data_IF_998384973946
#
_entry.id   IF_998384973946
#
_cell.length_a   1.000
_cell.length_b   1.000
_cell.length_c   1.000
_cell.angle_alpha   90.00
_cell.angle_beta   90.00
_cell.angle_gamma   90.00
#
_symmetry.space_group_name_H-M   'P 1'
#
loop_
_entity.id
_entity.type
_entity.pdbx_description
1 polymer ?
#
# COMPACT_ATOMS: atom_id res chain seq x y z
N UNK A 1 -22.83 -12.06 13.04
CA UNK A 1 -22.34 -11.77 12.11
C UNK A 1 -22.32 -10.15 11.95
N UNK A 2 -21.23 -9.48 12.43
CA UNK A 2 -21.34 -7.84 12.38
C UNK A 2 -21.04 -7.21 11.35
N UNK A 3 -22.39 -6.76 10.96
CA UNK A 3 -21.92 -6.17 9.30
C UNK A 3 -20.18 -4.79 9.10
N UNK A 4 -20.10 -4.33 10.03
CA UNK A 4 -18.64 -3.85 10.59
C UNK A 4 -17.51 -4.67 10.18
N UNK A 5 -17.74 -5.55 10.47
CA UNK A 5 -16.22 -6.54 9.97
C UNK A 5 -16.73 -7.14 8.46
N UNK A 6 -17.51 -7.49 8.02
CA UNK A 6 -17.44 -7.49 6.49
C UNK A 6 -16.95 -6.13 5.81
N UNK A 7 -17.00 -5.09 6.22
CA UNK A 7 -16.92 -3.67 5.85
C UNK A 7 -15.45 -3.35 5.75
N UNK A 8 -14.68 -3.84 6.66
CA UNK A 8 -13.25 -3.75 7.10
C UNK A 8 -12.73 -4.85 6.42
N UNK A 9 -13.16 -6.22 6.20
CA UNK A 9 -12.60 -7.06 5.17
C UNK A 9 -12.59 -6.31 4.00
N UNK A 10 -13.46 -6.31 3.38
CA UNK A 10 -13.64 -5.54 1.91
C UNK A 10 -12.51 -4.32 1.41
N UNK A 11 -12.64 -3.55 2.91
CA UNK A 11 -11.72 -2.23 2.57
C UNK A 11 -10.15 -2.77 2.42
N UNK A 12 -9.79 -3.90 3.26
CA UNK A 12 -8.40 -4.24 3.33
C UNK A 12 -8.02 -5.07 1.78
N UNK A 13 -9.15 -6.27 1.00
CA UNK A 13 -8.86 -6.55 0.18
C UNK A 13 -8.55 -5.77 -1.24
N UNK A 14 -9.31 -4.38 -1.16
CA UNK A 14 -9.49 -3.38 -2.29
C UNK A 14 -7.62 -2.77 -1.81
N UNK A 15 -7.64 -2.65 -1.08
CA UNK A 15 -5.79 -2.03 -0.47
C UNK A 15 -4.93 -3.58 -0.99
N UNK A 16 -4.89 -4.24 -0.96
CA UNK A 16 -4.40 -5.25 -1.34
C UNK A 16 -4.52 -5.37 -2.80
N UNK A 17 -5.37 -5.26 -3.90
CA UNK A 17 -5.43 -5.23 -5.08
C UNK A 17 -4.79 -3.81 -5.32
N UNK A 18 -5.34 -2.86 -5.14
CA UNK A 18 -4.02 -1.32 -5.06
C UNK A 18 -2.87 -1.39 -5.16
N UNK A 19 -2.55 -2.26 -4.12
CA UNK A 19 -1.16 -2.63 -3.59
C UNK A 19 -0.03 -3.52 -4.61
N UNK A 20 -1.65 -4.23 -5.41
CA UNK A 20 -0.37 -5.47 -6.48
C UNK A 20 -0.81 -4.66 -7.46
N UNK A 21 -1.40 -3.57 -8.15
CA UNK A 21 -1.46 -2.85 -9.29
C UNK A 21 -0.55 -1.91 -9.02
N UNK A 22 -0.63 -1.36 -8.50
CA UNK A 22 0.31 0.41 -8.12
C UNK A 22 1.46 0.24 -7.10
N UNK A 23 1.16 -0.52 -6.44
CA UNK A 23 1.94 -0.37 -4.60
C UNK A 23 3.58 -0.70 -5.09
N UNK A 24 4.28 -0.22 -4.45
CA UNK A 24 5.93 0.00 -4.96
C UNK A 24 6.45 -0.85 -3.52
N UNK A 25 7.13 -1.16 -3.54
CA UNK A 25 8.64 -2.03 -2.32
C UNK A 25 8.80 -0.94 -1.89
N UNK A 26 9.20 -0.61 -0.42
CA UNK A 26 9.88 0.55 -0.12
C UNK A 26 11.30 0.91 -0.46
N UNK A 27 11.90 1.64 -0.83
CA UNK A 27 13.64 1.66 -1.55
C UNK A 27 14.31 1.03 -0.06
N UNK A 28 14.04 2.24 0.30
CA UNK A 28 14.68 2.31 1.76
C UNK A 28 14.66 0.83 2.66
N UNK A 29 13.63 0.18 3.01
CA UNK A 29 13.47 -0.79 3.37
C UNK A 29 13.97 -1.92 2.81
N UNK A 30 14.31 -2.00 1.36
CA UNK A 30 14.95 -3.08 0.17
C UNK A 30 16.21 -3.02 0.48
N UNK A 31 16.98 -1.82 0.82
CA UNK A 31 18.62 -1.34 1.07
C UNK A 31 19.01 -0.97 2.41
N UNK A 32 18.12 -0.78 3.48
CA UNK A 32 18.75 -1.27 4.98
C UNK A 32 18.13 -2.43 5.73
N UNK A 33 17.48 -3.25 5.23
CA UNK A 33 16.75 -4.47 5.58
C UNK A 33 16.86 -5.58 4.70
N UNK A 34 17.67 -6.23 3.42
CA UNK A 34 17.73 -7.26 2.89
C UNK A 34 17.16 -8.13 3.09
N UNK A 35 17.00 -8.96 4.48
CA UNK A 35 16.18 -10.11 4.88
C UNK A 35 15.33 -10.31 5.35
N UNK A 36 14.14 -8.79 5.19
CA UNK A 36 12.97 -8.69 5.53
C UNK A 36 12.19 -8.34 4.57
N UNK A 37 11.17 -8.69 4.28
CA UNK A 37 10.35 -7.99 2.81
C UNK A 37 9.82 -6.60 3.25
N UNK A 38 10.43 -6.08 2.12
CA UNK A 38 10.05 -4.76 2.24
C UNK A 38 8.45 -3.76 1.73
N UNK A 39 7.54 -3.13 2.63
CA UNK A 39 6.41 -2.62 2.64
C UNK A 39 6.47 -2.37 1.61
N UNK A 40 4.75 -2.90 1.29
CA UNK A 40 4.17 -2.35 -0.15
C UNK A 40 3.49 -1.04 -0.08
N UNK A 41 3.82 0.13 -0.65
CA UNK A 41 3.29 1.21 -0.76
C UNK A 41 2.56 1.44 -1.81
N UNK A 42 1.50 2.59 -1.26
CA UNK A 42 1.02 3.29 -2.37
C UNK A 42 1.70 4.46 -2.61
N UNK A 43 1.71 5.40 -3.89
CA UNK A 43 2.01 6.60 -3.54
C UNK A 43 1.62 7.26 -2.82
N UNK A 44 2.33 8.67 -2.52
CA UNK A 44 2.13 8.70 -1.10
C UNK A 44 1.99 8.86 0.33
N UNK A 45 2.03 7.16 0.18
CA UNK A 45 2.47 6.52 1.86
C UNK A 45 3.31 6.68 2.53
N UNK A 46 3.71 6.65 3.60
CA UNK A 46 4.62 6.54 4.69
C UNK A 46 4.73 5.02 4.67
N UNK A 47 6.11 4.41 4.54
CA UNK A 47 6.45 3.65 5.28
C UNK A 47 6.70 3.39 6.62
N UNK A 48 6.11 2.26 6.95
CA UNK A 48 5.91 2.32 8.67
C UNK A 48 7.34 1.86 9.61
N UNK A 49 8.35 1.50 8.66
CA UNK A 49 9.65 0.99 9.05
C UNK A 49 10.56 1.67 9.31
N UNK A 50 10.63 2.64 7.91
CA UNK A 50 11.91 3.71 7.61
C UNK A 50 10.99 5.21 7.38
N UNK A 51 10.10 5.13 7.51
CA UNK A 51 9.46 6.68 7.38
C UNK A 51 9.87 7.10 6.07
N UNK A 52 10.57 6.39 4.97
CA UNK A 52 9.94 6.79 3.99
C UNK A 52 9.11 7.40 3.01
N UNK A 53 8.73 8.43 2.43
CA UNK A 53 6.99 9.10 1.48
C UNK A 53 7.53 8.91 0.40
N UNK A 54 6.85 8.21 -0.36
CA UNK A 54 6.60 7.80 -1.87
C UNK A 54 6.58 9.11 -2.41
N UNK A 55 7.38 9.81 -3.32
CA UNK A 55 7.29 11.17 -4.02
C UNK A 55 6.38 11.17 -5.19
N UNK A 56 5.73 10.14 -5.49
CA UNK A 56 4.66 9.48 -6.40
C UNK A 56 3.57 10.46 -6.60
N UNK A 57 3.13 10.99 -7.56
CA UNK A 57 1.67 11.28 -7.42
C UNK A 57 0.37 10.55 -7.05
N UNK A 58 -0.13 11.16 -5.91
CA UNK A 58 -1.50 10.28 -5.55
C UNK A 58 -2.11 9.45 -6.90
N UNK A 59 -3.06 8.52 -6.70
CA UNK A 59 -3.25 7.81 -7.64
C UNK A 59 -4.48 8.72 -7.96
N UNK A 60 -4.76 8.58 -9.16
CA UNK A 60 -5.92 9.54 -9.59
C UNK A 60 -7.42 8.83 -9.43
N UNK A 61 -8.97 9.20 -9.24
CA UNK A 61 -9.84 8.62 -9.40
C UNK A 61 -9.83 7.76 -10.24
N UNK A 62 -10.27 7.23 -11.07
CA UNK A 62 -9.93 6.46 -12.08
C UNK A 62 -9.11 5.34 -12.01
N UNK A 63 -7.57 5.57 -11.39
CA UNK A 63 -6.65 4.29 -10.79
C UNK A 63 -7.82 4.21 -9.49
N UNK A 64 -8.14 4.81 -8.92
CA UNK A 64 -8.94 4.18 -7.40
C UNK A 64 -9.80 3.28 -7.81
N UNK A 65 -10.67 3.44 -8.83
CA UNK A 65 -11.86 2.76 -9.16
C UNK A 65 -11.64 1.92 -10.07
N UNK A 66 -10.28 1.34 -10.75
CA UNK A 66 -10.09 0.37 -11.78
C UNK A 66 -10.02 -1.20 -10.51
N UNK A 67 -10.06 -1.27 -9.35
CA UNK A 67 -9.50 -2.40 -8.30
C UNK A 67 -10.89 -3.50 -8.03
#
# INVERSE_FOLDING_TARGET
MSDFGEMQSAIKDHKKRLQAMFGIECPECKRLRPRANPTIMLPQQRCRVDGYRDPRPELNDAQWSSV
#
